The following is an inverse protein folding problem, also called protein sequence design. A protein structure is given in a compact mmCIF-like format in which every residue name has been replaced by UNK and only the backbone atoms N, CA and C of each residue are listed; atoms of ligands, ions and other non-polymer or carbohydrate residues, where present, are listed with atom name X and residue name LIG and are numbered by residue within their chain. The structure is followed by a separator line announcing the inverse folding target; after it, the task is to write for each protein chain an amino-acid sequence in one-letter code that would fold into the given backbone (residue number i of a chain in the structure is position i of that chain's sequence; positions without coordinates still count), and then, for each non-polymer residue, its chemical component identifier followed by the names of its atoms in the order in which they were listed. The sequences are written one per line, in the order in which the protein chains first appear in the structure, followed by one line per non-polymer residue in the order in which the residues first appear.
data_IF_713905629532
#
_entry.id   IF_713905629532
#
_cell.length_a   1.000
_cell.length_b   1.000
_cell.length_c   1.000
_cell.angle_alpha   90.00
_cell.angle_beta   90.00
_cell.angle_gamma   90.00
#
_symmetry.space_group_name_H-M   'P 1'
#
loop_
_entity.id
_entity.type
_entity.pdbx_description
1 polymer ?
#
# COMPACT_ATOMS: atom_id res chain seq x y z
N UNK A 1 25.32 -17.89 -12.51
CA UNK A 1 24.49 -16.66 -11.91
C UNK A 1 24.05 -15.22 -12.88
N UNK A 2 22.86 -15.58 -13.07
CA UNK A 2 22.51 -14.23 -13.54
C UNK A 2 21.68 -13.37 -12.76
N UNK A 3 21.80 -11.94 -12.45
CA UNK A 3 21.53 -11.31 -11.67
C UNK A 3 20.38 -10.12 -11.94
N UNK A 4 19.47 -10.43 -11.04
CA UNK A 4 17.96 -8.94 -11.54
C UNK A 4 18.24 -8.19 -10.25
N UNK A 5 17.88 -7.15 -10.44
CA UNK A 5 17.72 -5.77 -9.41
C UNK A 5 15.65 -5.55 -9.15
N UNK A 6 15.93 -5.93 -8.15
CA UNK A 6 14.38 -5.02 -7.59
C UNK A 6 14.71 -3.79 -6.86
N UNK A 7 13.72 -2.61 -6.92
CA UNK A 7 14.08 -1.46 -5.71
C UNK A 7 12.91 -1.21 -5.54
N UNK A 8 13.11 -1.04 -4.36
CA UNK A 8 11.76 -0.19 -3.43
C UNK A 8 11.92 1.14 -3.13
N UNK A 9 11.51 1.82 -3.79
CA UNK A 9 11.10 3.38 -3.71
C UNK A 9 10.06 3.48 -2.84
N UNK A 10 10.34 3.34 -1.55
CA UNK A 10 8.89 3.96 -0.49
C UNK A 10 8.53 5.17 -0.19
N UNK A 11 8.17 5.62 0.77
CA UNK A 11 7.75 7.36 0.89
C UNK A 11 9.61 7.44 1.85
N UNK A 12 10.15 7.14 2.68
CA UNK A 12 11.37 7.15 3.74
C UNK A 12 12.53 6.94 2.68
N UNK A 13 12.36 5.95 1.87
CA UNK A 13 13.70 5.33 1.40
C UNK A 13 13.67 4.50 0.30
N UNK A 14 14.87 4.36 -0.47
CA UNK A 14 15.14 3.60 -1.67
C UNK A 14 15.68 2.51 -1.50
N UNK A 15 15.15 1.46 -1.19
CA UNK A 15 15.78 -0.19 -0.85
C UNK A 15 16.23 -0.57 -2.45
N UNK A 16 17.24 -1.19 -2.30
CA UNK A 16 18.22 -2.40 -3.54
C UNK A 16 18.30 -4.22 -2.84
N UNK A 17 17.79 -4.78 -4.08
CA UNK A 17 18.40 -6.30 -3.59
C UNK A 17 18.53 -6.37 -4.94
N UNK A 18 19.90 -7.32 -4.98
CA UNK A 18 20.42 -7.87 -6.05
C UNK A 18 20.24 -9.51 -5.77
N UNK A 19 19.38 -9.96 -6.85
CA UNK A 19 18.67 -11.41 -6.13
C UNK A 19 19.64 -12.45 -7.45
N UNK A 20 19.86 -13.63 -7.39
CA UNK A 20 20.21 -14.87 -8.52
C UNK A 20 18.54 -14.61 -9.21
N UNK A 21 18.32 -14.95 -10.37
CA UNK A 21 17.30 -14.74 -11.35
C UNK A 21 16.63 -15.93 -11.62
N UNK A 22 17.37 -16.71 -10.85
CA UNK A 22 16.57 -18.30 -10.81
C UNK A 22 15.77 -18.39 -9.36
N UNK A 23 16.93 -18.62 -8.56
CA UNK A 23 16.51 -18.96 -7.25
C UNK A 23 15.83 -17.70 -6.40
N UNK A 24 15.81 -16.61 -6.26
CA UNK A 24 15.57 -15.34 -5.71
C UNK A 24 16.48 -15.25 -4.50
N UNK A 25 17.29 -15.74 -4.77
CA UNK A 25 18.42 -15.42 -3.30
C UNK A 25 19.01 -13.98 -3.74
N UNK A 26 19.19 -13.49 -2.17
CA UNK A 26 19.55 -12.25 -2.25
C UNK A 26 21.11 -11.96 -1.84
N UNK A 27 21.83 -11.56 -3.07
CA UNK A 27 23.39 -11.52 -3.16
C UNK A 27 23.88 -10.51 -2.48
N UNK A 28 23.02 -9.39 -2.71
CA UNK A 28 23.55 -8.08 -2.22
C UNK A 28 22.63 -7.03 -2.14
N UNK A 29 22.38 -6.21 -1.02
CA UNK A 29 21.45 -5.13 -0.79
C UNK A 29 22.17 -3.67 -0.37
N UNK A 30 21.57 -2.59 -0.77
CA UNK A 30 21.91 -1.48 -0.38
C UNK A 30 20.50 -0.53 -0.12
N UNK A 31 20.86 0.74 0.60
CA UNK A 31 19.79 1.67 1.55
C UNK A 31 20.30 2.56 0.83
N UNK A 32 19.38 4.06 0.68
CA UNK A 32 19.27 5.22 0.71
C UNK A 32 18.06 6.04 0.99
N UNK A 33 18.38 7.02 2.16
CA UNK A 33 17.32 7.80 2.52
C UNK A 33 16.34 8.79 1.93
N UNK A 34 14.91 8.62 1.71
CA UNK A 34 14.53 9.65 1.28
C UNK A 34 14.19 11.21 2.09
N UNK A 35 14.02 12.47 1.35
CA UNK A 35 13.57 13.49 2.35
C UNK A 35 12.13 13.53 2.53
N UNK A 36 11.99 13.75 3.96
CA UNK A 36 10.74 13.88 4.32
C UNK A 36 10.34 14.75 3.93
N UNK A 37 8.58 14.55 3.59
CA UNK A 37 7.96 15.28 2.95
C UNK A 37 6.53 14.49 2.58
N UNK A 38 5.49 15.48 2.31
CA UNK A 38 4.76 15.41 1.33
C UNK A 38 4.86 15.18 -0.44
N UNK A 39 5.39 16.35 0.20
CA UNK A 39 5.92 16.92 -1.50
C UNK A 39 7.13 16.77 -1.57
N UNK A 40 7.43 16.34 -2.85
CA UNK A 40 8.87 15.88 -2.94
C UNK A 40 9.02 15.84 -4.84
N UNK A 41 10.52 16.75 -4.97
CA UNK A 41 11.02 16.78 -6.02
C UNK A 41 11.72 15.14 -6.40
N UNK A 42 10.88 14.76 -7.60
CA UNK A 42 11.51 13.74 -8.09
C UNK A 42 12.71 13.25 -8.12
N UNK A 43 13.64 14.45 -8.50
CA UNK A 43 14.96 13.73 -8.68
C UNK A 43 15.82 13.17 -7.66
N UNK A 44 15.20 13.27 -6.13
CA UNK A 44 15.57 13.23 -5.09
C UNK A 44 15.13 11.82 -4.83
N UNK A 45 14.46 11.23 -5.46
CA UNK A 45 14.35 9.37 -5.69
C UNK A 45 14.87 8.81 -6.84
N UNK A 46 15.71 9.25 -7.83
CA UNK A 46 16.59 9.25 -8.66
C UNK A 46 18.02 9.23 -8.01
N UNK A 47 18.57 10.32 -7.05
CA UNK A 47 19.54 10.38 -6.22
C UNK A 47 19.47 9.33 -5.06
N UNK A 48 19.25 8.93 -4.69
CA UNK A 48 18.21 8.03 -3.84
C UNK A 48 18.70 6.77 -4.37
N UNK A 49 17.71 6.42 -5.36
CA UNK A 49 18.33 5.08 -6.60
C UNK A 49 19.45 4.89 -6.41
N UNK A 50 20.14 5.55 -7.02
CA UNK A 50 21.72 5.38 -7.27
C UNK A 50 22.28 5.43 -6.32
N UNK A 51 22.20 5.91 -5.14
CA UNK A 51 22.95 5.59 -4.02
C UNK A 51 22.83 4.36 -3.61
N UNK A 52 21.49 3.69 -3.48
CA UNK A 52 21.14 2.84 -2.92
C UNK A 52 21.71 1.63 -3.61
N UNK A 53 22.06 1.71 -5.28
CA UNK A 53 22.55 0.63 -6.33
C UNK A 53 23.87 0.63 -5.68
N UNK A 54 24.82 2.09 -5.17
CA UNK A 54 26.17 1.88 -5.41
C UNK A 54 26.49 1.18 -4.10
N UNK A 55 25.48 1.58 -2.85
CA UNK A 55 25.51 0.40 -1.58
C UNK A 55 25.32 -0.76 -1.49
N UNK A 56 24.51 -1.19 -2.86
CA UNK A 56 24.53 -2.49 -3.00
C UNK A 56 25.68 -3.11 -4.12
N UNK A 57 26.74 -2.04 -4.48
CA UNK A 57 28.35 -3.00 -4.95
C UNK A 57 27.73 -2.29 -6.33
N UNK A 58 27.14 -1.83 -7.22
CA UNK A 58 26.71 -1.35 -8.19
C UNK A 58 25.66 -2.56 -9.10
N UNK A 59 25.63 -1.92 -10.42
CA UNK A 59 25.30 -3.28 -11.64
C UNK A 59 25.79 -3.95 -12.48
N UNK A 60 27.19 -3.95 -12.03
CA UNK A 60 27.82 -5.09 -12.96
C UNK A 60 27.07 -6.41 -12.61
N UNK A 61 27.04 -7.18 -14.06
CA UNK A 61 26.53 -8.29 -13.97
C UNK A 61 25.05 -8.39 -14.00
N UNK A 62 24.22 -7.28 -13.61
CA UNK A 62 22.42 -7.60 -13.77
C UNK A 62 22.29 -7.30 -15.03
N UNK A 63 21.26 -8.32 -15.31
CA UNK A 63 20.51 -8.75 -16.93
C UNK A 63 19.43 -7.74 -17.04
N UNK A 64 18.71 -7.71 -15.41
CA UNK A 64 17.79 -7.00 -15.47
C UNK A 64 16.92 -6.06 -14.49
N UNK A 65 16.17 -5.46 -14.38
CA UNK A 65 15.72 -4.21 -13.45
C UNK A 65 14.66 -4.24 -13.09
N UNK A 66 13.50 -4.06 -12.54
CA UNK A 66 12.18 -3.32 -11.97
C UNK A 66 12.14 -2.57 -10.73
N UNK A 67 11.13 -1.85 -10.55
CA UNK A 67 10.95 -0.93 -9.53
C UNK A 67 9.49 -1.07 -9.07
N UNK A 68 9.51 -1.28 -8.00
CA UNK A 68 8.30 -1.18 -7.18
C UNK A 68 8.56 0.19 -6.32
N UNK A 69 7.11 1.10 -6.09
CA UNK A 69 7.25 2.25 -5.40
C UNK A 69 5.88 2.98 -4.64
N UNK A 70 6.09 3.47 -3.48
CA UNK A 70 4.67 4.45 -3.29
C UNK A 70 3.78 4.42 -4.25
N UNK A 71 2.29 4.15 -4.15
CA UNK A 71 1.08 4.41 -5.16
C UNK A 71 1.51 6.06 -4.73
N UNK A 72 0.55 6.23 -6.16
CA UNK A 72 -0.74 7.42 -6.04
C UNK A 72 0.20 9.01 -6.08
N UNK A 73 1.76 8.88 -6.26
CA UNK A 73 2.20 9.97 -5.93
C UNK A 73 1.90 10.57 -7.44
N UNK A 74 1.46 12.01 -7.70
CA UNK A 74 1.29 13.11 -8.59
C UNK A 74 2.64 13.91 -9.27
N UNK A 75 3.44 12.56 -10.35
CA UNK A 75 4.03 13.59 -11.35
C UNK A 75 3.86 14.01 -12.23
N UNK A 76 4.00 15.78 -12.68
CA UNK A 76 3.85 16.26 -13.68
C UNK A 76 5.33 16.73 -14.70
N UNK A 77 5.09 16.82 -15.99
CA UNK A 77 6.14 16.67 -16.69
C UNK A 77 5.68 17.66 -17.74
N UNK A 78 6.26 18.56 -18.23
CA UNK A 78 5.97 19.17 -19.37
C UNK A 78 6.85 18.73 -21.01
N UNK A 79 6.21 18.94 -22.02
CA UNK A 79 7.02 18.66 -23.54
C UNK A 79 8.62 18.28 -23.50
N UNK A 80 8.72 19.06 -22.93
CA UNK A 80 10.53 18.42 -22.98
C UNK A 80 10.96 17.17 -21.82
N UNK A 81 10.11 16.34 -21.00
CA UNK A 81 10.26 15.82 -19.51
C UNK A 81 10.84 16.11 -18.74
N UNK A 82 10.95 17.42 -18.51
CA UNK A 82 11.22 18.33 -17.18
C UNK A 82 10.48 18.66 -16.04
N UNK A 83 10.69 18.19 -14.86
CA UNK A 83 9.34 18.08 -13.78
C UNK A 83 8.22 19.76 -14.08
N UNK A 84 7.28 19.36 -13.73
CA UNK A 84 6.95 20.85 -13.95
C UNK A 84 6.91 21.48 -12.40
N UNK A 85 6.54 20.77 -11.40
CA UNK A 85 6.43 20.93 -10.13
C UNK A 85 6.96 20.23 -9.17
N UNK A 86 7.38 20.21 -7.46
CA UNK A 86 7.32 18.53 -7.36
C UNK A 86 6.62 17.63 -6.74
N UNK A 87 6.49 16.64 -6.77
CA UNK A 87 5.60 15.40 -6.46
C UNK A 87 4.40 15.47 -5.20
N UNK A 88 3.20 15.77 -5.75
CA UNK A 88 2.62 15.17 -4.30
C UNK A 88 2.32 14.10 -3.92
N UNK A 89 2.68 13.64 -2.76
CA UNK A 89 2.96 11.91 -2.48
C UNK A 89 1.49 11.64 -2.04
N UNK A 90 0.93 10.22 -1.99
CA UNK A 90 -0.01 9.99 -1.18
C UNK A 90 -0.30 10.78 -0.41
N UNK A 91 0.19 10.36 0.53
CA UNK A 91 0.08 11.30 2.39
C UNK A 91 -0.11 12.67 2.38
N UNK A 92 -0.27 13.25 0.95
CA UNK A 92 -0.71 14.61 0.87
C UNK A 92 -1.93 14.97 1.08
N UNK A 93 -2.91 16.22 2.03
CA UNK A 93 -4.17 16.21 2.02
C UNK A 93 -4.83 17.17 1.50
N UNK A 94 -4.13 17.75 0.78
CA UNK A 94 -4.41 19.35 0.07
C UNK A 94 -5.62 19.35 -0.74
N UNK A 95 -5.68 17.98 -1.07
CA UNK A 95 -6.73 17.59 -2.50
C UNK A 95 -7.70 16.75 -1.93
N UNK A 96 -8.12 16.93 -0.51
CA UNK A 96 -9.38 16.16 0.09
C UNK A 96 -10.90 16.99 -0.83
N UNK A 97 -10.87 17.99 -0.98
CA UNK A 97 -11.99 18.95 -1.30
C UNK A 97 -12.21 18.54 -2.70
N UNK A 98 -11.07 18.38 -3.35
CA UNK A 98 -10.80 18.43 -4.68
C UNK A 98 -11.46 16.82 -5.47
N UNK A 99 -11.27 15.47 -4.07
CA UNK A 99 -11.64 14.31 -4.21
C UNK A 99 -13.15 14.26 -4.48
N UNK A 100 -13.77 15.23 -2.69
CA UNK A 100 -15.31 15.29 -2.58
C UNK A 100 -16.00 16.08 -3.87
N UNK A 101 -15.39 16.94 -4.63
CA UNK A 101 -16.23 17.57 -5.63
C UNK A 101 -16.54 16.21 -6.85
N UNK A 102 -15.08 15.86 -7.48
CA UNK A 102 -15.21 15.01 -8.15
C UNK A 102 -15.84 13.56 -8.00
N UNK A 103 -16.12 13.07 -6.90
CA UNK A 103 -17.42 11.84 -6.03
C UNK A 103 -18.24 12.73 -6.68
N UNK A 104 -18.87 13.94 -6.19
CA UNK A 104 -20.16 14.43 -6.47
C UNK A 104 -20.78 14.96 -8.24
N UNK A 105 -19.48 15.19 -9.10
CA UNK A 105 -19.71 15.37 -10.38
C UNK A 105 -19.72 14.55 -10.75
N UNK A 106 -19.63 13.30 -10.62
CA UNK A 106 -19.40 11.69 -11.43
C UNK A 106 -21.16 11.17 -10.81
N UNK A 107 -21.62 11.48 -9.83
CA UNK A 107 -22.93 11.06 -9.53
C UNK A 107 -22.42 10.32 -8.17
N UNK A 108 -21.73 10.32 -7.30
CA UNK A 108 -21.56 9.96 -5.80
C UNK A 108 -20.25 8.84 -6.04
N UNK A 109 -19.78 7.99 -4.79
CA UNK A 109 -18.74 6.84 -4.53
C UNK A 109 -19.18 5.77 -5.64
N UNK A 110 -20.28 5.27 -5.46
CA UNK A 110 -20.64 4.08 -6.29
C UNK A 110 -20.33 4.20 -8.28
N UNK A 111 -21.02 5.34 -8.52
CA UNK A 111 -20.38 5.60 -9.96
C UNK A 111 -18.89 5.65 -10.35
N UNK A 112 -17.96 6.37 -9.36
CA UNK A 112 -16.53 5.54 -9.33
C UNK A 112 -16.12 4.46 -8.77
N UNK A 113 -16.84 3.88 -8.11
CA UNK A 113 -16.23 1.69 -7.51
C UNK A 113 -17.07 1.31 -9.17
N UNK A 114 -17.83 1.68 -9.80
CA UNK A 114 -18.46 1.10 -10.99
C UNK A 114 -17.45 1.72 -12.00
N UNK A 115 -17.08 2.88 -12.33
CA UNK A 115 -16.06 3.35 -13.34
C UNK A 115 -14.69 3.11 -13.11
N UNK A 116 -13.89 2.56 -12.27
CA UNK A 116 -12.56 2.49 -12.55
C UNK A 116 -12.16 1.48 -10.95
N UNK A 117 -13.25 1.16 -9.82
CA UNK A 117 -12.81 0.26 -9.18
C UNK A 117 -12.61 1.03 -7.74
N UNK A 118 -12.33 2.27 -7.67
CA UNK A 118 -11.72 2.91 -6.72
C UNK A 118 -12.49 4.55 -6.58
N UNK A 119 -13.31 4.75 -5.11
CA UNK A 119 -13.36 6.07 -5.11
C UNK A 119 -12.67 7.49 -5.04
N UNK A 120 -12.08 8.40 -5.16
CA UNK A 120 -11.65 9.24 -5.17
C UNK A 120 -11.09 9.72 -3.10
N UNK A 121 -9.95 9.61 -2.97
CA UNK A 121 -9.61 10.44 -1.32
C UNK A 121 -8.07 11.49 -2.22
N UNK A 122 -8.04 11.97 -1.01
CA UNK A 122 -6.81 12.87 -1.16
C UNK A 122 -5.30 12.00 -1.81
N UNK A 123 -5.70 10.83 -1.50
CA UNK A 123 -4.49 10.01 -1.47
C UNK A 123 -3.86 9.83 -3.45
N UNK A 124 -5.51 9.86 -3.95
CA UNK A 124 -5.77 9.44 -5.07
C UNK A 124 -5.29 10.30 -6.09
N UNK A 125 -4.57 9.79 -7.29
CA UNK A 125 -4.23 10.62 -7.89
C UNK A 125 -4.58 11.25 -8.59
N UNK A 126 -5.86 11.20 -9.67
CA UNK A 126 -7.64 12.18 -9.88
C UNK A 126 -7.47 13.40 -9.36
N UNK A 127 -7.55 13.10 -7.66
CA UNK A 127 -8.26 14.33 -7.29
C UNK A 127 -6.84 15.34 -6.70
N UNK A 128 -5.62 15.00 -6.87
CA UNK A 128 -4.34 15.40 -7.12
C UNK A 128 -4.41 16.49 -7.96
N UNK A 129 -4.88 15.58 -9.53
CA UNK A 129 -4.88 16.49 -10.42
C UNK A 129 -5.82 17.79 -10.74
N UNK A 130 -7.26 16.99 -10.41
CA UNK A 130 -7.92 18.23 -9.56
C UNK A 130 -7.44 19.06 -9.13
N UNK A 131 -7.05 19.37 -8.19
CA UNK A 131 -6.27 20.19 -7.07
C UNK A 131 -5.51 20.65 -8.29
N UNK A 132 -4.92 20.27 -8.92
CA UNK A 132 -3.73 21.24 -9.68
C UNK A 132 -4.35 22.07 -10.75
N UNK A 133 -5.40 21.49 -11.24
CA UNK A 133 -6.24 21.87 -12.45
C UNK A 133 -6.62 23.26 -11.62
N UNK A 134 -7.33 23.10 -10.53
CA UNK A 134 -8.28 24.56 -9.62
C UNK A 134 -7.07 25.87 -9.22
N UNK A 135 -5.87 25.30 -8.62
CA UNK A 135 -5.32 25.77 -7.99
C UNK A 135 -3.81 26.30 -8.52
N UNK A 136 -3.52 25.96 -9.11
CA UNK A 136 -2.40 26.02 -9.94
C UNK A 136 -2.29 25.56 -11.54
N UNK A 137 -3.76 26.46 -12.13
CA UNK A 137 -3.93 26.52 -13.58
C UNK A 137 -2.29 26.51 -14.86
N UNK A 138 -1.23 27.32 -14.19
CA UNK A 138 -0.31 27.43 -14.93
C UNK A 138 0.32 26.71 -14.75
N UNK A 139 0.86 25.60 -14.06
CA UNK A 139 1.08 23.94 -13.89
C UNK A 139 0.64 23.40 -14.71
N UNK A 140 -0.55 23.04 -14.77
CA UNK A 140 -1.52 22.13 -15.24
C UNK A 140 -1.59 22.71 -16.43
N UNK A 141 -2.12 23.51 -17.05
CA UNK A 141 -1.28 24.08 -18.50
C UNK A 141 0.04 23.73 -19.66
N UNK A 142 1.01 23.65 -18.28
CA UNK A 142 2.24 22.83 -18.63
C UNK A 142 2.40 21.95 -18.91
N UNK A 143 1.81 21.14 -18.23
CA UNK A 143 1.36 19.28 -18.08
C UNK A 143 1.55 19.16 -19.00
N UNK A 144 2.41 18.63 -19.87
CA UNK A 144 1.86 17.91 -21.03
C UNK A 144 1.81 16.09 -20.89
N UNK A 145 2.80 15.44 -19.83
CA UNK A 145 2.51 14.00 -19.28
C UNK A 145 2.06 14.45 -17.85
N UNK A 146 1.49 12.90 -17.26
CA UNK A 146 1.24 12.73 -16.05
C UNK A 146 1.81 11.23 -15.82
N UNK A 147 2.55 11.31 -14.59
CA UNK A 147 3.29 9.43 -14.33
C UNK A 147 3.30 9.54 -12.82
N UNK A 148 3.22 8.33 -12.42
CA UNK A 148 3.70 7.89 -10.84
C UNK A 148 4.96 7.41 -10.83
N UNK A 149 4.90 7.77 -9.58
CA UNK A 149 6.41 7.36 -8.90
C UNK A 149 7.74 6.33 -9.71
N UNK A 150 6.67 4.85 -9.39
CA UNK A 150 7.42 4.13 -10.34
C UNK A 150 7.85 4.02 -11.70
N UNK A 151 6.58 4.68 -12.39
CA UNK A 151 6.71 4.97 -13.99
C UNK A 151 8.17 6.16 -13.98
N UNK A 152 8.27 7.20 -13.42
CA UNK A 152 9.10 8.33 -13.47
C UNK A 152 10.45 8.06 -13.10
N UNK A 153 10.83 7.09 -12.17
CA UNK A 153 11.64 6.14 -12.20
C UNK A 153 12.91 5.63 -12.67
N UNK A 154 11.63 4.64 -13.03
CA UNK A 154 11.76 3.44 -14.42
C UNK A 154 12.41 4.31 -15.45
N UNK A 155 11.40 5.07 -16.09
CA UNK A 155 11.93 6.03 -16.97
C UNK A 155 13.62 6.50 -17.07
N UNK A 156 13.75 7.49 -15.91
CA UNK A 156 15.00 7.70 -15.29
C UNK A 156 16.12 6.59 -15.58
N UNK A 157 16.17 5.96 -14.79
CA UNK A 157 16.83 4.38 -14.59
C UNK A 157 17.41 4.24 -16.31
N UNK A 158 16.24 3.86 -17.17
CA UNK A 158 16.48 4.12 -18.32
C UNK A 158 17.38 4.74 -19.09
N UNK A 159 17.62 5.89 -18.73
CA UNK A 159 18.07 7.19 -19.38
C UNK A 159 17.19 7.69 -20.39
N UNK A 160 15.85 7.03 -20.26
CA UNK A 160 15.11 8.09 -21.25
C UNK A 160 14.81 9.32 -20.98
N UNK A 161 14.53 10.39 -22.27
CA UNK A 161 14.20 11.65 -22.17
C UNK A 161 13.15 12.04 -22.95
N UNK A 162 12.81 11.28 -23.87
CA UNK A 162 10.95 11.87 -24.18
C UNK A 162 10.07 10.79 -23.82
N UNK A 163 8.87 11.65 -23.20
CA UNK A 163 7.87 10.99 -22.49
C UNK A 163 6.78 9.89 -23.29
N UNK A 164 6.97 9.87 -24.41
CA UNK A 164 6.36 9.27 -25.29
C UNK A 164 6.85 7.59 -24.65
N UNK A 165 8.22 7.73 -24.17
CA UNK A 165 8.41 6.56 -24.05
C UNK A 165 8.00 6.07 -22.60
N UNK A 166 7.60 6.67 -21.57
CA UNK A 166 6.96 6.67 -19.99
C UNK A 166 5.71 5.22 -20.48
N UNK A 167 6.60 3.95 -19.64
CA UNK A 167 5.32 3.61 -18.98
C UNK A 167 4.70 3.01 -17.39
N UNK A 168 4.31 1.75 -17.20
CA UNK A 168 3.50 2.05 -16.09
C UNK A 168 3.11 0.38 -16.62
N UNK A 169 2.96 -0.15 -15.04
CA UNK A 169 2.00 -1.22 -14.96
C UNK A 169 0.13 -1.46 -14.19
N UNK A 170 -0.18 -2.31 -14.25
CA UNK A 170 -1.47 -2.38 -14.05
C UNK A 170 -1.51 -2.03 -12.74
N UNK A 171 -0.99 -2.55 -11.67
CA UNK A 171 -1.55 -2.57 -10.01
C UNK A 171 -0.87 -0.61 -9.42
N UNK A 172 -0.16 -0.06 -9.98
CA UNK A 172 -0.01 1.13 -9.78
C UNK A 172 -1.13 2.37 -10.72
N UNK A 173 -1.19 1.68 -11.91
CA UNK A 173 -2.40 3.09 -13.25
C UNK A 173 -3.12 2.47 -12.21
N UNK A 174 -4.26 1.23 -11.44
CA UNK A 174 -5.01 1.09 -10.75
C UNK A 174 -5.16 2.05 -10.10
N UNK A 175 -4.47 2.48 -9.31
CA UNK A 175 -4.40 3.65 -7.73
C UNK A 175 -4.44 5.43 -8.79
N UNK A 176 -4.76 5.36 -9.75
CA UNK A 176 -4.72 7.11 -10.52
C UNK A 176 -5.96 7.13 -10.50
N UNK A 177 -7.25 6.33 -10.12
CA UNK A 177 -8.86 6.90 -10.10
C UNK A 177 -8.75 7.05 -11.48
N UNK A 178 -8.03 7.09 -12.79
CA UNK A 178 -8.40 7.44 -14.16
C UNK A 178 -8.22 5.69 -15.32
N UNK A 179 -7.78 4.99 -14.52
CA UNK A 179 -7.36 3.70 -15.45
C UNK A 179 -8.64 2.92 -14.38
N UNK A 180 -9.34 1.93 -15.84
CA UNK A 180 -10.49 0.68 -15.27
C UNK A 180 -9.42 -0.67 -15.16
N UNK A 181 -8.81 -1.23 -14.39
CA UNK A 181 -7.94 -2.12 -14.07
C UNK A 181 -8.90 -3.87 -14.72
N UNK A 182 -10.24 -3.93 -14.22
CA UNK A 182 -11.57 -4.91 -15.25
C UNK A 182 -11.41 -4.82 -16.97
N UNK A 183 -11.33 -3.75 -17.41
CA UNK A 183 -11.11 -3.48 -18.86
C UNK A 183 -9.56 -3.31 -19.37
N UNK A 184 -9.02 -3.34 -18.16
CA UNK A 184 -7.19 -2.43 -18.97
C UNK A 184 -7.05 -1.55 -19.51
N UNK A 185 -8.12 -0.37 -19.59
CA UNK A 185 -7.93 0.69 -20.25
C UNK A 185 -8.22 2.33 -19.17
N UNK A 186 -7.44 3.32 -19.54
CA UNK A 186 -7.76 4.14 -19.43
C UNK A 186 -9.19 5.20 -19.30
N UNK A 187 -9.63 5.73 -18.75
CA UNK A 187 -10.86 6.74 -18.86
C UNK A 187 -10.45 7.85 -18.64
N UNK A 188 -10.25 8.09 -20.04
CA UNK A 188 -9.81 10.04 -20.14
C UNK A 188 -10.51 10.66 -20.25
N UNK A 189 -11.95 10.51 -20.09
CA UNK A 189 -13.30 11.47 -19.58
C UNK A 189 -13.03 12.01 -18.19
N UNK A 190 -12.51 10.39 -17.30
CA UNK A 190 -12.15 10.79 -15.89
C UNK A 190 -10.89 12.17 -15.88
N UNK A 191 -9.96 11.35 -16.43
CA UNK A 191 -8.88 12.42 -16.62
C UNK A 191 -9.09 14.28 -17.00
N UNK A 192 -10.19 14.42 -17.97
CA UNK A 192 -10.70 15.22 -18.75
C UNK A 192 -11.43 15.62 -17.24
N UNK A 193 -12.12 15.31 -17.01
CA UNK A 193 -12.88 15.43 -15.48
C UNK A 193 -12.00 16.52 -14.57
N UNK A 194 -11.16 15.56 -14.12
CA UNK A 194 -10.40 16.48 -13.31
C UNK A 194 -8.88 17.32 -13.41
N UNK A 195 -8.81 17.19 -15.10
CA UNK A 195 -8.03 18.15 -15.33
C UNK A 195 -8.53 19.42 -16.28
N UNK A 196 -9.83 19.41 -16.00
CA UNK A 196 -10.26 20.74 -16.37
C UNK A 196 -10.59 21.11 -17.89
N UNK A 197 -10.75 19.75 -18.51
CA UNK A 197 -10.80 19.81 -20.26
C UNK A 197 -9.34 19.53 -20.72
N UNK A 198 -8.00 19.26 -19.84
CA UNK A 198 -6.79 18.78 -20.29
C UNK A 198 -6.86 17.75 -20.30
N UNK A 199 -5.83 17.14 -21.41
CA UNK A 199 -5.24 16.08 -22.14
C UNK A 199 -4.15 15.63 -22.06
N UNK A 200 -2.57 15.69 -20.51
CA UNK A 200 -1.66 15.21 -20.70
C UNK A 200 -1.92 13.52 -21.25
N UNK A 201 0.00 13.38 -21.67
CA UNK A 201 -0.09 11.92 -22.00
C UNK A 201 0.05 10.93 -20.97
N UNK A 202 -0.52 10.25 -20.87
CA UNK A 202 -0.26 9.00 -19.86
C UNK A 202 0.74 7.67 -20.25
N UNK A 203 1.42 7.32 -19.34
CA UNK A 203 2.24 6.04 -19.65
C UNK A 203 1.36 5.04 -20.27
N UNK A 204 2.00 4.25 -21.34
CA UNK A 204 1.35 2.75 -21.88
C UNK A 204 1.83 1.95 -20.36
N UNK A 205 0.45 1.19 -20.24
CA UNK A 205 0.19 0.47 -19.51
C UNK A 205 0.94 -0.92 -20.19
N UNK A 206 2.09 -1.73 -19.33
CA UNK A 206 2.38 -3.04 -19.73
C UNK A 206 1.79 -4.39 -18.91
N UNK A 207 2.02 -5.61 -19.47
CA UNK A 207 1.63 -6.61 -19.22
C UNK A 207 2.73 -6.84 -17.79
N UNK A 208 2.69 -7.65 -17.00
CA UNK A 208 3.13 -8.07 -15.86
C UNK A 208 4.18 -8.68 -16.53
N UNK A 209 4.82 -9.86 -17.49
CA UNK A 209 5.53 -10.14 -17.91
C UNK A 209 6.29 -9.22 -19.30
N UNK A 210 5.52 -8.17 -19.59
CA UNK A 210 6.43 -7.32 -20.69
C UNK A 210 7.60 -6.40 -19.92
N UNK A 211 8.44 -6.21 -20.80
CA UNK A 211 9.45 -5.63 -20.64
C UNK A 211 10.02 -4.41 -21.61
N UNK A 212 10.84 -3.37 -21.40
CA UNK A 212 11.50 -2.71 -22.28
C UNK A 212 12.84 -2.83 -22.13
N UNK A 213 14.18 -2.00 -22.48
CA UNK A 213 15.17 -2.41 -22.79
C UNK A 213 15.83 -1.19 -23.04
N UNK A 214 17.47 -0.67 -22.34
CA UNK A 214 18.13 0.25 -22.54
C UNK A 214 19.54 -0.67 -22.64
N UNK A 215 20.33 -0.47 -23.95
CA UNK A 215 21.13 -1.23 -23.90
C UNK A 215 20.97 -3.35 -24.02
N UNK A 216 21.39 -3.43 -22.72
CA UNK A 216 21.52 -4.87 -23.05
C UNK A 216 20.69 -5.32 -21.33
N UNK A 217 20.27 -4.13 -20.63
CA UNK A 217 19.70 -4.44 -19.40
C UNK A 217 18.15 -4.29 -20.06
N UNK A 218 17.59 -5.26 -19.69
CA UNK A 218 15.96 -5.48 -19.56
C UNK A 218 15.52 -4.45 -18.40
N UNK A 219 13.68 -4.18 -18.71
CA UNK A 219 13.12 -3.38 -17.54
C UNK A 219 11.81 -4.19 -17.38
N UNK A 220 11.56 -4.30 -16.40
CA UNK A 220 10.04 -4.49 -16.23
C UNK A 220 9.17 -4.05 -15.52
N UNK A 221 7.68 -4.42 -15.99
CA UNK A 221 7.05 -3.40 -16.13
C UNK A 221 6.94 -2.30 -15.26
N UNK A 222 7.24 -2.80 -13.83
CA UNK A 222 7.43 -1.77 -12.36
C UNK A 222 6.06 -2.76 -11.62
N UNK A 223 5.71 -1.76 -10.31
CA UNK A 223 4.90 -2.14 -9.48
C UNK A 223 4.17 -1.24 -8.70
N UNK A 224 3.35 -1.50 -8.07
CA UNK A 224 2.80 -0.72 -6.84
C UNK A 224 3.42 -1.07 -5.68
N UNK A 225 3.91 -0.20 -4.62
CA UNK A 225 4.33 -1.19 -3.16
C UNK A 225 3.74 -2.27 -2.96
N UNK A 226 1.97 -2.06 -2.90
CA UNK A 226 1.38 -3.47 -2.19
C UNK A 226 1.42 -4.46 -2.99
N UNK A 227 1.35 -4.33 -4.46
CA UNK A 227 1.42 -5.33 -5.53
C UNK A 227 2.85 -6.06 -5.36
N UNK A 228 4.03 -5.06 -5.52
CA UNK A 228 5.30 -5.60 -5.34
C UNK A 228 5.68 -6.69 -3.67
N UNK A 229 4.68 -6.20 -2.88
CA UNK A 229 4.89 -6.68 -1.54
C UNK A 229 4.18 -8.13 -1.59
N UNK A 230 2.97 -8.25 -2.36
CA UNK A 230 2.05 -9.51 -2.67
C UNK A 230 3.20 -10.51 -3.27
N UNK A 231 3.86 -10.14 -4.83
CA UNK A 231 4.62 -10.83 -5.24
C UNK A 231 5.63 -11.53 -4.86
N UNK A 232 6.45 -10.38 -3.42
CA UNK A 232 7.45 -10.77 -2.68
C UNK A 232 7.29 -12.06 -2.30
N UNK A 233 6.06 -11.75 -0.98
CA UNK A 233 6.05 -12.87 -0.33
C UNK A 233 5.12 -13.65 -1.09
N UNK A 234 5.23 -13.97 -2.04
CA UNK A 234 4.13 -14.98 -2.92
C UNK A 234 2.83 -15.48 -3.01
N UNK A 235 1.98 -14.36 -2.48
CA UNK A 235 0.87 -13.92 -2.16
C UNK A 235 0.06 -15.05 -2.50
N UNK A 236 -1.20 -15.46 -2.67
CA UNK A 236 -2.31 -16.38 -3.23
C UNK A 236 -3.25 -16.37 -2.99
N UNK A 237 -4.27 -16.84 -4.01
CA UNK A 237 -5.74 -16.33 -3.13
C UNK A 237 -6.13 -17.17 -2.05
N UNK A 238 -6.84 -16.69 -1.72
CA UNK A 238 -7.18 -16.99 0.09
C UNK A 238 -6.28 -16.56 1.43
N UNK A 239 -4.88 -16.26 1.12
CA UNK A 239 -3.89 -15.62 1.67
C UNK A 239 -4.37 -13.50 1.52
N UNK A 240 -4.49 -13.33 2.98
CA UNK A 240 -4.91 -12.01 3.31
C UNK A 240 -3.46 -11.08 4.14
N UNK A 241 -3.30 -10.37 3.23
CA UNK A 241 -1.79 -9.58 3.84
C UNK A 241 -2.30 -8.25 4.84
N UNK A 242 -1.92 -8.63 5.83
CA UNK A 242 -1.93 -7.38 6.83
C UNK A 242 -0.99 -6.80 7.50
N UNK A 243 -0.68 -5.58 6.65
CA UNK A 243 0.54 -4.54 6.80
C UNK A 243 -0.11 -3.82 7.97
N UNK A 244 0.90 -3.88 9.10
CA UNK A 244 1.11 -3.29 10.21
C UNK A 244 1.89 -2.38 10.86
N UNK A 245 1.51 -1.07 9.43
CA UNK A 245 2.96 0.31 9.99
C UNK A 245 2.80 0.91 10.57
N UNK A 246 2.89 2.47 10.46
CA UNK A 246 1.97 3.74 11.13
C UNK A 246 1.05 3.90 10.80
N UNK A 247 0.43 3.34 9.82
CA UNK A 247 -0.89 2.86 8.78
C UNK A 247 -1.10 1.69 8.94
N UNK A 248 -2.34 0.24 8.75
CA UNK A 248 -2.57 -0.03 8.17
C UNK A 248 -3.11 -0.40 6.69
N UNK A 249 -3.28 -1.61 6.37
CA UNK A 249 -3.18 -2.39 4.69
C UNK A 249 -3.96 -3.71 5.15
N UNK A 250 -5.09 -3.76 4.90
CA UNK A 250 -5.51 -5.60 4.39
C UNK A 250 -5.91 -5.75 2.93
N UNK A 251 -5.10 -6.15 2.66
CA UNK A 251 -5.02 -6.66 0.73
C UNK A 251 -5.09 -8.09 0.80
N UNK A 252 -5.92 -9.08 -0.18
CA UNK A 252 -5.84 -9.91 -0.76
C UNK A 252 -5.26 -10.15 -2.44
N UNK A 253 -5.05 -10.75 -2.89
CA UNK A 253 -5.38 -11.44 -4.24
C UNK A 253 -6.02 -12.41 -4.56
N UNK A 254 -7.14 -11.86 -5.71
CA UNK A 254 -8.47 -12.11 -5.77
C UNK A 254 -8.31 -12.82 -7.95
N UNK A 255 -8.96 -13.25 -8.28
CA UNK A 255 -9.10 -13.58 -9.40
C UNK A 255 -10.00 -12.93 -9.67
N UNK A 256 -11.30 -12.22 -9.68
CA UNK A 256 -12.19 -11.02 -10.12
C UNK A 256 -12.19 -9.87 -9.40
N UNK A 257 -12.51 -8.96 -10.24
CA UNK A 257 -12.15 -7.33 -9.72
C UNK A 257 -13.67 -7.14 -8.94
N UNK A 258 -12.79 -6.25 -7.80
CA UNK A 258 -13.93 -6.08 -6.25
C UNK A 258 -14.47 -4.23 -7.21
N UNK A 259 -15.70 -3.97 -7.17
CA UNK A 259 -15.74 -3.19 -7.58
C UNK A 259 -16.75 -2.50 -5.88
N UNK A 260 -16.32 -1.55 -4.93
CA UNK A 260 -17.51 -1.42 -3.90
C UNK A 260 -17.90 -0.22 -4.06
N UNK A 261 -19.27 -0.39 -4.19
CA UNK A 261 -19.50 1.10 -4.21
C UNK A 261 -19.94 2.35 -2.79
N UNK A 262 -19.44 1.72 -1.55
CA UNK A 262 -19.52 2.36 -0.22
C UNK A 262 -17.39 2.81 -0.10
N UNK A 263 -16.92 2.43 -1.06
CA UNK A 263 -15.54 2.66 -1.02
C UNK A 263 -14.61 2.84 -0.19
N UNK A 264 -15.42 1.37 0.80
CA UNK A 264 -14.41 0.93 1.80
C UNK A 264 -12.96 0.57 1.04
N UNK A 265 -13.21 -0.80 -0.32
CA UNK A 265 -12.01 -1.31 -0.62
C UNK A 265 -12.13 -1.01 -2.18
N UNK A 266 -10.25 -0.35 -2.16
CA UNK A 266 -10.22 -0.33 -3.32
C UNK A 266 -9.81 -1.42 -4.31
N UNK A 267 -10.22 -1.41 -5.30
CA UNK A 267 -10.55 -2.77 -6.21
C UNK A 267 -8.98 -2.66 -6.99
N UNK A 268 -8.19 -2.21 -6.69
CA UNK A 268 -6.74 -2.12 -7.25
C UNK A 268 -6.57 -3.58 -7.96
N UNK A 269 -5.63 -3.48 -9.09
CA UNK A 269 -5.00 -5.11 -9.94
C UNK A 269 -3.93 -5.27 -9.22
N UNK A 270 -3.61 -6.44 -8.99
CA UNK A 270 -2.30 -7.52 -8.91
C UNK A 270 -1.11 -7.00 -9.83
N UNK A 271 0.05 -7.70 -9.27
CA UNK A 271 1.30 -7.21 -10.43
C UNK A 271 1.40 -8.77 -11.28
N UNK A 272 0.56 -9.95 -11.27
CA UNK A 272 0.77 -10.87 -11.65
C UNK A 272 -0.51 -11.07 -13.12
N UNK A 273 -0.97 -9.96 -12.96
CA UNK A 273 -2.89 -10.20 -14.28
C UNK A 273 -4.09 -10.32 -13.45
N UNK A 274 -3.97 -10.17 -11.73
CA UNK A 274 -4.96 -10.49 -11.09
C UNK A 274 -5.20 -9.43 -10.32
N UNK A 275 -6.55 -9.57 -9.19
CA UNK A 275 -6.47 -8.43 -8.58
C UNK A 275 -6.06 -8.50 -7.27
N UNK A 276 -5.91 -6.85 -6.27
CA UNK A 276 -5.47 -6.77 -5.34
C UNK A 276 -6.61 -5.59 -4.18
N UNK A 277 -7.62 -6.12 -4.24
CA UNK A 277 -8.77 -5.69 -3.32
C UNK A 277 -7.90 -5.22 -2.07
N UNK A 278 -8.23 -4.15 -1.69
CA UNK A 278 -7.11 -3.69 -0.51
C UNK A 278 -7.85 -2.69 0.58
N UNK A 279 -7.77 -2.50 1.49
CA UNK A 279 -8.33 -1.76 2.66
C UNK A 279 -7.45 -1.07 3.14
N UNK A 280 -7.53 0.56 3.62
CA UNK A 280 -6.52 1.56 4.43
C UNK A 280 -6.97 1.58 5.88
N UNK A 281 -6.30 1.52 6.41
CA UNK A 281 -6.42 2.53 8.10
C UNK A 281 -5.45 3.10 7.88
N UNK A 282 -5.76 4.43 9.13
CA UNK A 282 -4.89 5.33 9.22
C UNK A 282 -3.79 5.14 10.69
N UNK A 283 -4.59 4.26 11.42
CA UNK A 283 -4.33 3.63 12.71
C UNK A 283 -3.97 2.31 12.62
N UNK A 284 -2.28 2.15 13.25
CA UNK A 284 -2.05 1.18 13.17
C UNK A 284 -0.74 0.73 14.58
N UNK A 285 0.58 0.54 14.00
CA UNK A 285 1.24 0.48 14.82
C UNK A 285 1.34 1.56 15.79
N UNK A 286 1.37 3.03 15.62
CA UNK A 286 0.92 4.08 16.27
C UNK A 286 -0.09 3.93 17.74
N UNK A 287 -0.79 2.98 17.39
CA UNK A 287 -1.86 2.83 18.64
C UNK A 287 -1.17 1.68 19.94
N UNK A 288 -0.51 1.31 19.39
CA UNK A 288 0.58 0.47 19.99
C UNK A 288 1.63 1.45 20.67
N UNK A 289 1.89 2.58 20.36
CA UNK A 289 3.19 3.58 20.82
C UNK A 289 2.36 4.32 21.44
N UNK A 290 1.32 5.04 21.21
CA UNK A 290 0.25 5.42 22.01
C UNK A 290 -0.13 4.88 23.27
N UNK A 291 -0.14 3.32 23.15
CA UNK A 291 -0.73 2.51 24.24
C UNK A 291 0.33 2.78 25.71
N UNK A 292 1.45 2.39 24.95
CA UNK A 292 3.20 2.43 25.68
C UNK A 292 3.31 3.67 26.36
N UNK A 293 3.08 4.75 25.59
CA UNK A 293 3.59 5.60 26.25
C UNK A 293 2.73 6.18 27.31
N UNK A 294 1.47 5.68 27.46
CA UNK A 294 -0.04 5.87 28.32
C UNK A 294 -0.10 5.06 29.50
N UNK A 295 1.02 4.39 29.15
CA UNK A 295 1.29 3.23 30.35
C UNK A 295 2.87 3.53 30.84
N UNK A 296 3.48 3.91 29.93
CA UNK A 296 4.71 3.91 31.03
C UNK A 296 5.71 2.94 30.69
N UNK A 297 5.43 1.99 29.59
CA UNK A 297 6.34 1.09 29.23
C UNK A 297 6.78 1.05 27.82
N UNK A 298 7.70 0.08 27.73
CA UNK A 298 8.52 0.11 26.29
C UNK A 298 7.02 -0.92 25.43
N UNK A 299 7.71 -1.58 24.48
CA UNK A 299 6.70 -2.39 23.68
C UNK A 299 6.85 -4.25 23.91
N UNK A 300 7.59 -4.23 24.66
CA UNK A 300 8.00 -5.57 24.75
C UNK A 300 7.00 -5.98 26.54
N UNK A 301 7.56 -4.73 27.00
CA UNK A 301 6.04 -4.22 28.50
C UNK A 301 4.89 -4.33 27.89
N UNK A 302 4.48 -3.75 27.11
CA UNK A 302 3.14 -3.49 26.73
C UNK A 302 2.56 -4.98 26.02
N UNK A 303 3.65 -5.63 25.63
CA UNK A 303 3.34 -6.91 25.32
C UNK A 303 2.71 -8.05 26.07
N UNK A 304 3.86 -8.04 27.44
CA UNK A 304 3.70 -8.77 28.55
C UNK A 304 2.40 -8.56 29.12
N UNK A 305 2.15 -6.87 29.40
CA UNK A 305 0.65 -6.35 30.21
C UNK A 305 -0.42 -7.20 28.91
N UNK A 306 -0.70 -7.09 27.98
CA UNK A 306 -1.31 -7.37 27.10
C UNK A 306 -1.64 -8.88 27.40
N UNK A 307 -0.95 -9.85 27.25
CA UNK A 307 -0.71 -10.92 27.26
C UNK A 307 -1.14 -12.03 29.01
N UNK A 308 -0.81 -11.23 29.80
CA UNK A 308 -1.75 -11.23 31.37
C UNK A 308 -3.69 -10.43 31.49
N UNK A 309 -3.56 -10.16 30.68
CA UNK A 309 -5.24 -10.21 30.47
C UNK A 309 -5.79 -11.22 29.89
N UNK A 310 -7.13 -11.26 30.41
CA UNK A 310 -8.19 -12.42 29.50
C UNK A 310 -8.85 -11.57 28.26
N UNK A 311 -8.90 -12.59 27.17
CA UNK A 311 -9.47 -12.38 25.92
C UNK A 311 -10.89 -11.03 26.57
N UNK A 312 -10.97 -10.37 25.57
CA UNK A 312 -11.64 -8.96 25.31
C UNK A 312 -11.83 -8.38 26.90
N UNK A 313 -10.46 -7.74 27.36
CA UNK A 313 -9.91 -7.19 28.01
C UNK A 313 -10.70 -6.72 29.30
N UNK A 314 -11.45 -7.65 29.84
CA UNK A 314 -12.59 -7.80 30.82
C UNK A 314 -13.77 -6.53 30.54
N UNK A 315 -14.34 -6.36 29.25
CA UNK A 315 -15.19 -5.58 28.93
C UNK A 315 -14.46 -4.31 28.40
N UNK A 316 -13.44 -3.81 28.41
CA UNK A 316 -12.55 -2.79 27.91
C UNK A 316 -12.48 -3.00 26.68
N UNK A 317 -12.75 -1.67 26.10
CA UNK A 317 -12.61 -1.53 24.38
C UNK A 317 -12.09 -0.82 24.05
N UNK A 318 -11.02 -0.40 23.33
CA UNK A 318 -10.62 0.73 22.58
C UNK A 318 -10.74 0.98 21.29
N UNK A 319 -11.46 1.89 20.72
CA UNK A 319 -11.51 2.12 19.38
C UNK A 319 -10.59 3.13 18.63
N UNK A 320 -9.40 2.77 17.88
CA UNK A 320 -7.94 3.46 18.22
C UNK A 320 -7.95 4.94 17.16
N UNK A 321 -9.04 4.93 17.09
CA UNK A 321 -8.90 6.89 16.05
C UNK A 321 -8.60 7.84 16.63
N UNK A 322 -7.37 7.54 16.63
CA UNK A 322 -6.55 8.55 17.36
C UNK A 322 -6.07 9.74 16.19
N UNK A 323 -5.65 9.51 14.95
CA UNK A 323 -6.16 10.84 14.01
C UNK A 323 -6.74 10.86 12.91
N UNK A 324 -8.43 10.41 13.53
CA UNK A 324 -9.27 10.30 12.58
C UNK A 324 -9.08 8.73 12.10
N UNK A 325 -9.64 8.76 11.06
CA UNK A 325 -9.68 7.46 10.46
C UNK A 325 -10.46 7.41 9.06
N UNK A 326 -9.49 6.35 8.03
CA UNK A 326 -10.13 6.18 6.67
C UNK A 326 -10.68 5.54 6.58
N UNK A 327 -11.19 4.28 7.07
CA UNK A 327 -11.82 2.93 6.78
C UNK A 327 -12.29 2.49 8.21
N UNK A 328 -13.65 3.34 8.71
CA UNK A 328 -14.21 4.20 7.61
C UNK A 328 -13.68 5.52 7.99
N UNK A 329 -14.24 6.77 7.17
CA UNK A 329 -14.06 7.77 6.85
C UNK A 329 -14.53 8.36 7.93
N UNK A 330 -13.85 8.56 8.57
CA UNK A 330 -14.24 9.64 9.75
C UNK A 330 -12.71 10.30 9.96
N UNK A 331 -12.79 11.25 9.30
CA UNK A 331 -11.25 12.34 9.39
C UNK A 331 -11.54 13.23 10.43
N UNK A 332 -11.93 13.41 11.32
CA UNK A 332 -12.13 14.34 12.55
C UNK A 332 -12.55 13.10 14.00
N UNK A 333 -12.24 12.18 13.35
CA UNK A 333 -12.94 11.17 14.97
C UNK A 333 -11.62 11.49 15.63
N UNK A 334 -12.00 10.77 16.81
CA UNK A 334 -10.60 10.75 17.94
C UNK A 334 -10.86 9.14 18.64
N UNK A 335 -9.70 8.99 19.14
CA UNK A 335 -9.90 7.47 19.76
C UNK A 335 -10.60 7.74 21.14
N UNK A 336 -11.32 6.43 21.52
CA UNK A 336 -12.17 6.77 22.65
C UNK A 336 -12.02 5.17 23.09
N UNK A 337 -12.23 5.12 24.54
CA UNK A 337 -12.16 4.09 25.36
C UNK A 337 -13.55 3.86 26.02
N UNK A 338 -14.02 2.26 25.85
CA UNK A 338 -15.26 2.11 26.37
C UNK A 338 -15.52 0.85 27.15
N UNK A 339 -16.49 0.79 27.95
CA UNK A 339 -16.16 0.03 29.41
C UNK A 339 -15.88 0.11 30.35
N UNK A 340 -14.90 1.05 30.85
CA UNK A 340 -14.25 1.29 32.25
C UNK A 340 -14.89 1.29 33.00
N UNK A 341 -14.49 0.82 33.78
CA UNK A 341 -15.16 0.20 35.31
C UNK A 341 -13.99 0.32 36.15
N UNK A 342 -13.81 0.20 37.50
CA UNK A 342 -13.08 0.47 38.62
C UNK A 342 -12.46 -1.31 38.72
N UNK A 343 -13.61 -2.30 38.56
CA UNK A 343 -13.11 -3.36 37.97
C UNK A 343 -12.21 -4.07 37.41
N UNK A 344 -11.92 -3.18 36.12
CA UNK A 344 -11.34 -3.55 35.05
C UNK A 344 -9.97 -2.24 34.47
N UNK A 345 -9.89 -1.24 35.41
CA UNK A 345 -8.80 -0.09 35.62
C UNK A 345 -7.87 -0.77 36.01
N UNK A 346 -6.67 -1.32 34.56
CA UNK A 346 -6.06 -2.29 35.24
C UNK A 346 -5.17 -1.74 33.50
N UNK A 347 -3.50 -1.64 34.11
CA UNK A 347 -2.51 -1.55 32.81
C UNK A 347 -2.62 -3.08 31.64
N UNK A 348 -3.33 -4.08 32.78
CA UNK A 348 -2.60 -4.87 31.66
C UNK A 348 -4.30 -4.98 31.08
N UNK A 349 -5.15 -4.63 31.33
CA UNK A 349 -6.94 -4.82 30.44
C UNK A 349 -6.59 -3.50 29.52
N UNK A 350 -5.86 -2.10 29.72
CA UNK A 350 -5.67 -1.33 28.73
C UNK A 350 -4.37 -1.49 27.77
N UNK A 351 -4.00 -2.92 27.99
CA UNK A 351 -2.43 -2.81 27.15
C UNK A 351 -3.45 -3.93 26.18
N UNK A 352 -3.97 -5.02 26.69
CA UNK A 352 -5.07 -5.86 25.91
C UNK A 352 -6.37 -5.01 25.66
N UNK A 353 -6.66 -3.98 25.55
CA UNK A 353 -7.64 -3.30 24.54
C UNK A 353 -7.10 -2.46 23.70
N UNK A 354 -5.54 -1.82 23.54
CA UNK A 354 -5.42 -1.18 22.23
C UNK A 354 -4.88 -2.35 21.78
N UNK A 355 -4.27 -3.48 22.23
CA UNK A 355 -3.70 -4.37 20.76
C UNK A 355 -5.32 -5.22 20.46
N UNK A 356 -6.07 -5.21 21.00
CA UNK A 356 -7.44 -6.10 20.63
C UNK A 356 -8.10 -4.64 19.56
N UNK A 357 -8.14 -4.00 20.00
CA UNK A 357 -8.76 -2.76 19.14
C UNK A 357 -8.23 -2.46 18.06
N UNK A 358 -6.48 -2.28 18.13
CA UNK A 358 -6.08 -2.37 16.67
C UNK A 358 -6.09 -3.52 15.25
N UNK A 359 -6.46 -4.56 16.43
CA UNK A 359 -6.50 -5.97 15.46
C UNK A 359 -8.07 -5.72 14.88
N UNK A 360 -9.02 -5.08 15.82
CA UNK A 360 -10.38 -5.10 15.65
C UNK A 360 -11.01 -4.29 14.32
N UNK A 361 -9.96 -3.43 14.26
CA UNK A 361 -10.05 -2.01 13.17
C UNK A 361 -9.69 -2.85 11.85
N UNK A 362 -7.99 -3.99 12.19
CA UNK A 362 -8.09 -4.55 10.92
C UNK A 362 -8.98 -5.62 10.41
N UNK A 363 -9.50 -6.46 11.40
CA UNK A 363 -10.71 -7.02 11.03
C UNK A 363 -11.69 -6.69 10.36
N UNK A 364 -11.92 -5.41 10.75
CA UNK A 364 -12.97 -4.99 9.79
C UNK A 364 -12.76 -4.85 8.10
N UNK A 365 -11.72 -4.64 7.91
CA UNK A 365 -10.83 -4.41 6.76
C UNK A 365 -11.33 -6.16 6.07
N UNK A 366 -10.95 -7.08 6.59
CA UNK A 366 -11.19 -8.52 6.45
C UNK A 366 -12.56 -8.90 6.14
N UNK A 367 -13.70 -7.91 7.03
CA UNK A 367 -15.18 -7.84 6.43
C UNK A 367 -15.52 -6.97 5.85
N UNK A 368 -14.70 -6.56 5.01
CA UNK A 368 -15.11 -5.67 3.86
C UNK A 368 -14.92 -6.68 2.53
N UNK A 369 -13.62 -7.17 2.80
CA UNK A 369 -13.45 -8.02 1.98
C UNK A 369 -14.10 -9.16 1.83
N UNK A 370 -14.61 -9.84 2.58
CA UNK A 370 -15.51 -10.70 2.89
C UNK A 370 -17.07 -10.90 2.14
N UNK A 371 -17.33 -9.39 2.67
CA UNK A 371 -18.46 -9.08 1.94
C UNK A 371 -18.44 -9.12 0.50
N UNK A 372 -17.27 -8.80 -0.21
CA UNK A 372 -17.40 -9.03 -1.67
C UNK A 372 -16.60 -10.30 -2.46
N UNK A 373 -16.68 -11.42 -1.13
CA UNK A 373 -16.43 -12.92 -1.67
C UNK A 373 -15.12 -13.05 -1.42
N UNK A 374 -14.62 -12.60 -0.97
CA UNK A 374 -13.10 -13.08 -0.58
C UNK A 374 -13.33 -14.34 0.85
N UNK A 375 -12.37 -14.93 0.73
CA UNK A 375 -12.18 -16.23 1.59
C UNK A 375 -11.26 -16.18 2.47
N UNK A 376 -10.79 -15.94 2.99
CA UNK A 376 -9.46 -15.81 3.80
C UNK A 376 -8.70 -17.23 4.83
N UNK A 377 -8.23 -17.70 3.74
CA UNK A 377 -7.32 -19.02 4.77
C UNK A 377 -6.57 -18.75 5.99
N UNK A 378 -5.96 -17.57 6.08
CA UNK A 378 -5.10 -17.36 6.53
C UNK A 378 -3.90 -16.00 6.25
N UNK A 379 -4.11 -15.15 7.38
CA UNK A 379 -3.01 -13.98 7.63
C UNK A 379 -1.65 -13.85 7.63
N UNK A 380 -1.37 -13.41 6.45
CA UNK A 380 0.28 -12.62 6.21
C UNK A 380 0.22 -11.69 6.82
N UNK A 381 0.79 -11.92 8.20
CA UNK A 381 1.40 -10.29 8.85
C UNK A 381 2.41 -9.88 8.69
N UNK A 382 2.61 -8.47 8.33
CA UNK A 382 3.83 -8.09 7.85
C UNK A 382 3.93 -6.32 8.86
N UNK A 383 4.93 -5.96 8.21
CA UNK A 383 5.50 -4.53 8.88
C UNK A 383 5.84 -4.62 10.51
N UNK A 384 6.21 -3.33 10.57
CA UNK A 384 7.14 -3.28 11.75
C UNK A 384 6.27 -3.79 13.17
N UNK A 385 4.89 -3.30 13.44
CA UNK A 385 3.86 -4.12 14.18
C UNK A 385 3.77 -5.25 14.14
N UNK A 386 4.35 -6.07 13.38
CA UNK A 386 4.41 -7.66 13.43
C UNK A 386 5.40 -7.83 14.35
N UNK A 387 6.41 -7.05 14.80
CA UNK A 387 7.29 -7.36 15.82
C UNK A 387 6.91 -7.71 16.98
N UNK A 388 5.56 -7.22 17.43
CA UNK A 388 4.61 -7.03 18.82
C UNK A 388 4.20 -8.58 19.02
N UNK A 389 4.67 -9.50 19.90
CA UNK A 389 4.74 -10.43 20.33
C UNK A 389 3.29 -10.58 21.05
N UNK A 390 2.48 -9.81 21.48
CA UNK A 390 1.45 -9.70 21.86
C UNK A 390 0.12 -9.65 20.83
N UNK A 391 0.65 -8.47 19.52
CA UNK A 391 -0.29 -9.12 18.17
C UNK A 391 -0.06 -10.16 17.72
N UNK A 392 1.07 -10.97 17.65
CA UNK A 392 1.02 -12.24 16.87
C UNK A 392 0.59 -13.55 17.65
N UNK A 393 -0.01 -13.03 18.91
CA UNK A 393 -0.31 -14.50 20.01
C UNK A 393 -1.76 -13.84 19.83
N UNK A 394 -2.28 -12.64 19.91
CA UNK A 394 -3.77 -12.09 19.45
C UNK A 394 -4.39 -12.04 18.50
N UNK A 395 -3.71 -12.15 17.51
CA UNK A 395 -4.53 -11.90 15.66
C UNK A 395 -5.41 -13.03 15.43
N UNK A 396 -4.91 -14.20 15.99
CA UNK A 396 -5.35 -15.45 15.23
C UNK A 396 -6.99 -15.21 15.85
N UNK A 397 -7.02 -15.18 17.30
CA UNK A 397 -8.38 -15.05 17.58
C UNK A 397 -9.28 -14.10 17.09
N UNK A 398 -8.35 -13.40 16.95
CA UNK A 398 -9.69 -12.08 16.45
C UNK A 398 -10.02 -12.29 15.30
N UNK A 399 -9.24 -12.33 13.95
CA UNK A 399 -9.12 -12.95 13.11
C UNK A 399 -10.03 -13.78 12.58
N UNK A 400 -10.27 -14.87 13.48
CA UNK A 400 -10.54 -16.61 13.08
C UNK A 400 -9.90 -16.94 12.18
N UNK A 401 -8.83 -16.89 12.25
CA UNK A 401 -7.54 -17.61 10.95
C UNK A 401 -6.40 -17.89 11.41
N UNK A 402 -5.47 -18.78 11.18
CA UNK A 402 -4.06 -18.97 11.30
C UNK A 402 -3.71 -16.95 11.01
N UNK A 403 -2.10 -17.18 11.66
CA UNK A 403 -2.08 -15.56 11.51
C UNK A 403 -0.31 -16.40 11.10
N UNK A 404 0.21 -16.56 9.86
CA UNK A 404 1.83 -16.87 9.16
C UNK A 404 2.57 -15.27 9.39
N UNK A 405 3.57 -14.99 10.17
CA UNK A 405 4.54 -13.78 10.15
C UNK A 405 5.56 -14.53 9.40
N UNK A 406 6.09 -14.00 8.43
CA UNK A 406 7.26 -14.07 7.56
C UNK A 406 8.14 -13.71 8.04
N UNK A 407 9.48 -14.13 7.96
CA UNK A 407 10.43 -13.87 8.33
C UNK A 407 11.35 -12.04 7.92
N UNK A 408 11.63 -10.91 8.58
CA UNK A 408 11.90 -9.47 8.53
C UNK A 408 12.57 -9.57 7.02
N UNK A 409 11.97 -8.63 6.38
CA UNK A 409 12.40 -8.76 4.34
C UNK A 409 11.99 -7.77 3.87
N UNK A 410 12.34 -7.02 2.64
CA UNK A 410 12.28 -6.19 1.96
C UNK A 410 11.26 -6.92 0.75
N UNK A 411 10.00 -7.05 1.11
CA UNK A 411 9.04 -7.77 0.30
C UNK A 411 8.75 -6.94 -1.19
N UNK A 412 8.76 -5.94 -0.92
CA UNK A 412 8.26 -4.89 -2.15
C UNK A 412 9.62 -4.92 -2.81
N UNK A 413 10.87 -4.79 -3.06
CA UNK A 413 12.12 -4.93 -3.07
C UNK A 413 12.31 -6.30 -3.84
N UNK A 414 12.23 -7.65 -3.22
CA UNK A 414 11.73 -8.65 -3.80
C UNK A 414 11.09 -9.07 -4.60
N UNK A 415 9.82 -8.57 -4.39
CA UNK A 415 8.94 -8.41 -5.33
C UNK A 415 9.20 -7.78 -6.87
N UNK A 416 9.85 -6.83 -6.41
CA UNK A 416 10.12 -6.54 -8.09
C UNK A 416 11.19 -6.61 -8.36
N UNK A 417 12.52 -7.61 -8.05
CA UNK A 417 13.31 -8.61 -8.21
C UNK A 417 12.38 -9.69 -9.22
N UNK A 418 11.94 -10.17 -8.61
CA UNK A 418 10.81 -11.51 -8.69
C UNK A 418 9.81 -10.94 -10.60
N UNK A 419 9.77 -10.10 -10.53
CA UNK A 419 9.20 -9.56 -11.95
C UNK A 419 10.18 -8.64 -12.66
N UNK A 420 11.37 -8.51 -12.24
CA UNK A 420 12.49 -8.25 -13.52
C UNK A 420 13.21 -9.57 -13.84
N UNK A 421 13.20 -10.85 -12.96
CA UNK A 421 13.69 -11.98 -13.53
C UNK A 421 12.50 -12.94 -14.53
N UNK A 422 11.01 -12.32 -14.03
CA UNK A 422 9.92 -12.78 -14.61
C UNK A 422 10.08 -12.21 -16.12
N UNK A 423 10.15 -10.61 -16.51
CA UNK A 423 10.92 -9.89 -17.83
C UNK A 423 11.72 -10.46 -18.45
N UNK A 424 12.54 -11.00 -18.31
CA UNK A 424 13.86 -11.79 -18.66
C UNK A 424 13.67 -12.86 -19.37
N UNK A 425 12.78 -13.58 -18.58
CA UNK A 425 12.87 -14.42 -19.02
C UNK A 425 11.86 -15.33 -20.24
N UNK A 426 10.50 -13.99 -20.37
CA UNK A 426 9.87 -14.09 -21.23
C UNK A 426 8.17 -15.05 -20.80
N UNK A 427 8.36 -15.60 -19.62
CA UNK A 427 7.99 -17.03 -18.96
C UNK A 427 6.62 -16.35 -18.90
N UNK A 428 5.66 -17.76 -19.03
CA UNK A 428 4.11 -17.39 -18.94
C UNK A 428 3.72 -17.15 -17.61
N UNK A 429 4.36 -16.93 -16.39
CA UNK A 429 4.49 -16.83 -14.32
C UNK A 429 5.53 -16.36 -14.42
N UNK A 430 5.43 -15.76 -12.96
CA UNK A 430 6.82 -15.25 -12.41
C UNK A 430 7.79 -16.11 -11.81
N UNK A 431 8.88 -16.32 -11.61
CA UNK A 431 10.19 -17.71 -11.46
C UNK A 431 9.08 -17.96 -9.81
N UNK A 432 9.61 -19.33 -9.84
CA UNK A 432 8.93 -20.58 -8.76
C UNK A 432 10.03 -20.32 -7.35
N UNK A 433 10.21 -18.86 -7.16
CA UNK A 433 10.97 -18.54 -5.57
C UNK A 433 10.20 -19.11 -5.00
N UNK A 434 11.29 -19.27 -3.46
CA UNK A 434 11.04 -19.85 -2.40
C UNK A 434 10.10 -19.01 -1.88
N UNK A 435 8.76 -19.18 -1.01
CA UNK A 435 8.28 -18.22 -0.04
C UNK A 435 9.24 -18.07 1.00
N UNK A 436 9.36 -16.68 1.23
CA UNK A 436 9.40 -16.72 3.00
C UNK A 436 9.36 -17.67 3.90
N UNK A 437 10.14 -17.90 5.24
CA UNK A 437 9.78 -18.66 6.17
C UNK A 437 8.86 -18.11 6.85
N UNK A 438 8.23 -18.44 7.45
CA UNK A 438 7.28 -17.98 8.34
C UNK A 438 7.25 -18.59 9.53
N UNK A 439 6.98 -17.70 10.79
CA UNK A 439 6.88 -18.50 11.97
C UNK A 439 4.57 -18.49 12.26
N UNK A 440 4.37 -19.49 12.82
CA UNK A 440 2.52 -19.55 12.60
C UNK A 440 1.89 -19.26 13.56
N UNK A 441 0.92 -18.98 13.71
CA UNK A 441 0.34 -18.90 15.39
C UNK A 441 -1.26 -18.92 14.41
N UNK A 442 -1.96 -19.95 16.33
CA UNK A 442 -2.92 -20.27 15.96
C UNK A 442 -3.88 -19.95 17.29
N UNK A 443 -4.70 -19.67 17.31
CA UNK A 443 -5.72 -19.80 18.46
C UNK A 443 -7.19 -20.02 18.64
N UNK A 444 -7.62 -20.23 19.12
CA UNK A 444 -9.66 -20.54 19.37
C UNK A 444 -9.99 -19.13 19.05
N UNK A 445 -10.44 -18.86 18.05
CA UNK A 445 -11.43 -17.83 18.15
C UNK A 445 -12.12 -17.01 18.89
N UNK A 446 -11.97 -15.71 19.08
CA UNK A 446 -13.04 -14.90 19.74
C UNK A 446 -13.98 -13.53 19.06
N UNK A 447 -14.92 -14.26 18.36
CA UNK A 447 -15.72 -13.29 17.80
C UNK A 447 -16.41 -12.42 18.56
N UNK A 448 -16.51 -12.56 19.95
CA UNK A 448 -16.99 -11.78 20.42
C UNK A 448 -16.50 -10.19 21.08
N UNK A 449 -15.01 -10.43 21.19
CA UNK A 449 -14.30 -9.38 20.95
C UNK A 449 -14.29 -8.54 19.72
N UNK A 450 -14.30 -8.75 18.75
CA UNK A 450 -15.06 -8.07 17.03
C UNK A 450 -16.45 -7.34 17.52
N UNK A 451 -17.20 -8.98 17.55
CA UNK A 451 -18.80 -7.97 17.88
C UNK A 451 -18.84 -6.48 19.21
N UNK A 452 -18.32 -7.24 20.12
CA UNK A 452 -18.25 -5.89 21.22
C UNK A 452 -17.53 -4.40 20.64
N UNK A 453 -15.87 -4.54 20.05
CA UNK A 453 -15.88 -3.51 19.40
C UNK A 453 -16.96 -2.35 17.97
N UNK A 454 -17.56 -4.00 16.81
CA UNK A 454 -18.16 -3.50 16.33
C UNK A 454 -19.62 -2.48 16.84
N UNK A 455 -20.08 -2.74 18.46
CA UNK A 455 -21.00 -2.05 19.04
C UNK A 455 -20.88 -1.10 19.42
N UNK A 456 -19.47 -0.42 19.50
CA UNK A 456 -19.02 0.63 20.54
C UNK A 456 -18.51 1.40 19.09
N UNK A 457 -17.55 0.82 17.88
CA UNK A 457 -17.04 1.79 16.91
C UNK A 457 -17.95 2.30 16.49
N UNK A 458 -19.14 2.60 16.32
CA UNK A 458 -20.35 3.50 15.38
C UNK A 458 -20.63 4.82 16.65
N UNK A 459 -20.72 4.46 17.92
CA UNK A 459 -20.82 5.37 18.72
C UNK A 459 -19.66 6.47 18.97
N UNK A 460 -18.89 6.22 18.66
CA UNK A 460 -17.52 7.38 18.27
C UNK A 460 -17.83 8.29 16.99
N UNK A 461 -18.93 8.52 16.37
CA UNK A 461 -19.25 8.98 15.40
C UNK A 461 -19.02 10.75 16.51
N UNK A 462 -18.35 11.53 15.63
CA UNK A 462 -18.27 13.07 15.79
C UNK A 462 -18.67 13.84 16.66
N UNK A 463 -17.86 14.05 17.76
CA UNK A 463 -17.36 14.71 18.74
C UNK A 463 -16.52 15.70 18.17
#
# INVERSE_FOLDING_TARGET
MTLVVGIDSSTQSCKVLICDAATGEVVREGRADHPDGTEIDPAAWESAAWAAIAAAGGLDGVAAIAVGAQQHGMVCLDATGEVVRPALLWNDVRSADAARALTDELGGPGAWARAVGVVPLAAITVAKLRWLADHEPGHADRTAAVCLPHDWLTWRLRGDTDIAALTTDRSDASGTGYYDAASGAYRVDLLELAMRGRRPQLPAVLSPADATASGTTTFGAGLGDNAAAALGLGADEGDVIVSVGTSGVVATVTADAVRDDAGFVAGFADGTGRYLPLVCTLNAARVLDAAAAMLGVDHDGLSRLALSAPPGAAGLVLVPYLEGERTPNRPNASGALHGLRVANATPANLARAAVEGLLCALADGLDHLAAHGVVARRVLLIGGGAASQALRAIAPAVFGVPVSVPAPGQYVALGAARQAAWALSGAARPPAWARPRTDDYTADPTPQVHERYARVRDLTEGA
#
